data_IF_082111454635
#
_entry.id   IF_082111454635
#
_cell.length_a   1.000
_cell.length_b   1.000
_cell.length_c   1.000
_cell.angle_alpha   90.00
_cell.angle_beta   90.00
_cell.angle_gamma   90.00
#
_symmetry.space_group_name_H-M   'P 1'
#
loop_
_entity.id
_entity.type
_entity.pdbx_description
1 polymer ?
#
# COMPACT_ATOMS: atom_id res chain seq x y z
N UNK A 1 -17.24 0.92 -3.38
CA UNK A 1 -15.87 -0.13 -3.43
C UNK A 1 -14.89 -0.43 -2.32
N UNK A 2 -14.76 -0.69 -1.83
CA UNK A 2 -13.86 -0.77 -0.68
C UNK A 2 -12.75 -0.88 -1.24
N UNK A 3 -11.65 0.14 -0.71
CA UNK A 3 -10.17 0.44 -1.79
C UNK A 3 -9.38 -0.08 -0.54
N UNK A 4 -8.22 -1.31 -0.36
CA UNK A 4 -7.46 -1.43 0.37
C UNK A 4 -5.90 -1.33 -0.28
N UNK A 5 -4.69 -1.41 0.29
CA UNK A 5 -3.44 -1.53 0.03
C UNK A 5 -2.60 -2.50 0.37
N UNK A 6 -2.30 -3.33 -0.19
CA UNK A 6 -1.68 -4.58 -0.03
C UNK A 6 -0.32 -4.36 -0.68
N UNK A 7 1.15 -4.85 0.52
CA UNK A 7 2.02 -5.45 -0.17
C UNK A 7 2.40 -6.31 -0.93
N UNK A 8 3.11 -5.59 -1.77
CA UNK A 8 3.23 -6.98 -3.56
C UNK A 8 4.02 -8.00 -2.83
N UNK A 9 4.59 -7.78 -2.02
CA UNK A 9 6.06 -9.04 -1.54
C UNK A 9 5.28 -9.56 -0.21
N UNK A 10 5.02 -9.07 0.92
CA UNK A 10 4.69 -9.51 2.51
C UNK A 10 2.75 -9.46 2.58
N UNK A 11 2.62 -9.83 1.62
CA UNK A 11 1.40 -9.37 1.63
C UNK A 11 0.60 -8.59 2.98
N UNK A 12 1.09 -7.78 3.53
CA UNK A 12 0.65 -6.40 4.35
C UNK A 12 -0.61 -5.73 3.75
N UNK A 13 -1.63 -6.09 4.45
CA UNK A 13 -2.74 -5.47 4.17
C UNK A 13 -3.22 -4.18 4.94
N UNK A 14 -3.66 -2.72 4.24
CA UNK A 14 -4.56 -1.83 4.76
C UNK A 14 -5.38 -1.53 4.57
N UNK A 15 -5.80 -1.56 5.28
CA UNK A 15 -7.74 -0.93 5.09
C UNK A 15 -8.26 -0.06 5.56
N UNK A 16 -7.47 0.37 6.94
CA UNK A 16 -7.88 1.88 7.42
C UNK A 16 -7.68 3.13 5.99
N UNK A 17 -8.24 3.93 5.99
CA UNK A 17 -9.13 5.03 5.17
C UNK A 17 -7.63 5.72 5.18
N UNK A 18 -6.96 6.59 6.35
CA UNK A 18 -5.65 7.67 6.40
C UNK A 18 -4.76 6.30 5.92
N UNK A 19 -3.90 5.29 5.51
CA UNK A 19 -2.91 4.40 5.39
C UNK A 19 -3.55 4.39 3.88
N UNK A 20 -4.21 4.10 3.25
CA UNK A 20 -5.12 4.03 1.47
C UNK A 20 -4.90 4.96 1.13
N UNK A 21 -4.79 6.27 1.76
CA UNK A 21 -4.96 7.95 1.31
C UNK A 21 -3.14 7.81 0.88
N UNK A 22 -2.70 7.54 1.95
CA UNK A 22 -1.13 8.00 2.07
C UNK A 22 -0.55 6.79 0.69
N UNK A 23 -0.99 5.60 0.90
CA UNK A 23 -0.23 4.96 -0.07
C UNK A 23 -0.76 5.64 -1.54
N UNK A 24 -1.87 5.64 -1.69
CA UNK A 24 -2.65 6.86 -3.13
C UNK A 24 -0.85 8.00 -3.70
N UNK A 25 -0.72 8.27 -2.59
CA UNK A 25 -0.09 9.36 -3.05
C UNK A 25 1.71 9.04 -3.26
N UNK A 26 2.06 8.08 -2.55
CA UNK A 26 3.30 7.70 -2.77
C UNK A 26 3.38 6.67 -4.43
N UNK A 27 2.22 6.01 -4.20
CA UNK A 27 2.17 5.18 -5.59
C UNK A 27 1.80 6.14 -6.48
N UNK A 28 1.09 7.37 -6.36
CA UNK A 28 0.85 8.15 -7.73
C UNK A 28 2.42 8.85 -8.06
N UNK A 29 3.27 9.56 -6.78
CA UNK A 29 4.33 9.59 -7.03
C UNK A 29 5.38 8.93 -7.47
N UNK A 30 4.95 7.56 -7.87
CA UNK A 30 5.89 6.18 -8.45
C UNK A 30 6.78 5.43 -7.34
N UNK A 31 6.83 6.27 -6.22
CA UNK A 31 7.11 5.43 -4.91
C UNK A 31 6.33 5.20 -3.86
N UNK A 32 6.41 3.75 -3.68
CA UNK A 32 5.73 3.26 -2.81
C UNK A 32 5.82 1.98 -1.61
N UNK A 33 7.22 2.43 -0.99
CA UNK A 33 7.69 1.40 -0.38
C UNK A 33 6.57 0.92 0.84
N UNK A 34 7.04 -0.30 1.14
CA UNK A 34 6.40 -1.14 2.31
C UNK A 34 6.93 -0.77 3.85
N UNK A 35 6.19 -0.06 5.01
CA UNK A 35 6.38 0.28 5.78
C UNK A 35 7.03 -1.03 6.80
N UNK A 36 7.61 -2.15 6.28
CA UNK A 36 8.06 -2.86 7.28
C UNK A 36 9.56 -2.95 6.51
N UNK A 37 10.68 -2.20 7.12
CA UNK A 37 11.46 -2.21 6.56
C UNK A 37 12.43 -3.43 6.62
N UNK A 38 12.08 -4.23 6.83
CA UNK A 38 12.53 -5.98 6.60
C UNK A 38 12.32 -6.12 4.88
N UNK A 39 11.08 -5.68 4.54
CA UNK A 39 10.63 -6.10 3.29
C UNK A 39 11.14 -5.36 2.26
N UNK A 40 11.20 -5.36 1.01
CA UNK A 40 12.08 -5.00 -0.13
C UNK A 40 11.05 -4.53 -0.82
N UNK A 41 9.40 -5.11 -0.59
CA UNK A 41 8.11 -5.10 -1.38
C UNK A 41 7.95 -3.80 -1.69
N UNK A 42 6.49 -3.09 -2.24
CA UNK A 42 6.19 -1.87 -2.55
C UNK A 42 4.23 -2.17 -2.28
N UNK A 43 4.05 -0.72 -1.76
CA UNK A 43 2.62 -1.00 -1.58
C UNK A 43 1.64 -1.11 -3.28
N UNK A 44 0.80 -1.69 -3.52
CA UNK A 44 -0.22 -1.42 -4.47
C UNK A 44 -1.51 -1.44 -4.20
N UNK A 45 -2.70 -0.55 -4.28
CA UNK A 45 -3.34 -0.39 -4.27
C UNK A 45 -4.99 -1.54 -5.11
N UNK A 46 -5.45 -2.38 -4.14
CA UNK A 46 -6.76 -3.66 -4.58
C UNK A 46 -7.64 -2.93 -4.91
N UNK A 47 -8.88 -2.83 -5.53
CA UNK A 47 -10.27 -2.26 -5.56
C UNK A 47 -11.11 -4.15 -5.39
N UNK A 48 -11.87 -3.94 -4.41
CA UNK A 48 -12.73 -4.87 -4.00
C UNK A 48 -14.09 -4.67 -4.54
#
# INVERSE_FOLDING_TARGET
MPEKVVCNTCDATYEDKESVEMAKRWIAEGYAPCPNISCPGELILKKE
#
